data_IF_842255218563
#
_entry.id   IF_842255218563
#
_cell.length_a   1.000
_cell.length_b   1.000
_cell.length_c   1.000
_cell.angle_alpha   90.00
_cell.angle_beta   90.00
_cell.angle_gamma   90.00
#
_symmetry.space_group_name_H-M   'P 1'
#
loop_
_entity.id
_entity.type
_entity.pdbx_description
1 polymer ?
#
# COMPACT_ATOMS: atom_id res chain seq x y z
N UNK A 1 25.60 9.37 -3.84
CA UNK A 1 24.31 10.53 -4.42
C UNK A 1 22.48 10.20 -3.79
N UNK A 2 21.80 10.26 -2.48
CA UNK A 2 21.32 9.92 -1.85
C UNK A 2 20.19 10.07 -3.15
N UNK A 3 19.23 8.91 -3.16
CA UNK A 3 18.10 9.12 -3.66
C UNK A 3 16.89 10.09 -3.40
N UNK A 4 16.26 10.46 -4.30
CA UNK A 4 14.87 11.71 -3.42
C UNK A 4 13.98 10.47 -3.28
N UNK A 5 13.14 10.73 -2.26
CA UNK A 5 11.85 9.64 -1.83
C UNK A 5 11.03 9.38 -3.26
N UNK A 6 10.87 10.47 -3.66
CA UNK A 6 10.09 10.09 -4.93
C UNK A 6 10.99 8.29 -5.90
N UNK A 7 12.19 9.23 -6.41
CA UNK A 7 13.32 8.04 -6.72
C UNK A 7 12.98 6.68 -6.23
N UNK A 8 13.00 6.42 -4.87
CA UNK A 8 13.23 5.30 -3.78
C UNK A 8 11.57 4.35 -4.36
N UNK A 9 10.28 5.00 -4.46
CA UNK A 9 9.17 4.70 -4.53
C UNK A 9 8.92 4.19 -5.73
N UNK A 10 9.58 4.96 -6.89
CA UNK A 10 9.16 4.49 -8.30
C UNK A 10 10.32 3.13 -8.38
N UNK A 11 11.34 3.45 -7.77
CA UNK A 11 12.56 1.94 -7.59
C UNK A 11 10.92 0.79 -7.18
N UNK A 12 10.44 0.65 -6.00
CA UNK A 12 9.69 -0.02 -5.67
C UNK A 12 8.83 -0.35 -6.45
N UNK A 13 7.97 0.22 -7.51
CA UNK A 13 7.06 0.14 -8.22
C UNK A 13 7.80 -0.91 -9.24
N UNK A 14 9.39 -0.60 -9.50
CA UNK A 14 9.99 -1.26 -10.97
C UNK A 14 10.40 -2.57 -10.61
N UNK A 15 10.85 -2.92 -8.87
CA UNK A 15 10.86 -4.13 -8.55
C UNK A 15 10.05 -5.03 -8.60
N UNK A 16 8.67 -4.51 -8.31
CA UNK A 16 7.90 -5.42 -8.25
C UNK A 16 6.98 -5.04 -9.84
N UNK A 17 7.57 -5.04 -10.52
CA UNK A 17 6.80 -5.17 -12.08
C UNK A 17 6.42 -6.51 -12.39
N UNK A 18 5.53 -6.80 -12.64
CA UNK A 18 5.42 -8.62 -12.93
C UNK A 18 6.77 -8.99 -14.16
N UNK A 19 6.81 -10.16 -13.89
CA UNK A 19 7.45 -10.26 -15.34
C UNK A 19 7.04 -10.62 -16.46
N UNK A 20 7.15 -10.62 -17.80
CA UNK A 20 6.90 -10.82 -18.77
C UNK A 20 6.27 -12.33 -18.98
N UNK A 21 4.71 -12.09 -19.34
CA UNK A 21 3.73 -13.90 -19.08
C UNK A 21 2.58 -13.98 -20.48
N UNK A 22 2.99 -13.47 -21.18
CA UNK A 22 1.97 -13.11 -22.60
C UNK A 22 0.96 -14.31 -22.44
N UNK A 23 0.10 -13.78 -23.19
CA UNK A 23 -0.92 -14.29 -23.42
C UNK A 23 -1.21 -15.31 -24.90
N UNK A 24 -1.41 -16.99 -25.02
CA UNK A 24 -1.28 -17.17 -26.51
C UNK A 24 -2.85 -17.67 -26.91
N UNK A 25 -2.62 -17.33 -28.18
CA UNK A 25 -3.52 -17.60 -29.33
C UNK A 25 -4.49 -16.39 -29.35
N UNK A 26 -4.45 -15.13 -28.73
CA UNK A 26 -5.09 -13.50 -28.99
C UNK A 26 -4.80 -13.35 -30.03
N UNK A 27 -5.76 -12.94 -30.87
CA UNK A 27 -5.29 -11.77 -31.90
C UNK A 27 -4.45 -10.97 -31.93
N UNK A 28 -3.51 -9.97 -30.62
CA UNK A 28 -2.90 -9.53 -30.47
C UNK A 28 -1.62 -10.65 -29.95
N UNK A 29 -0.45 -10.41 -31.13
CA UNK A 29 0.53 -11.35 -31.18
C UNK A 29 1.63 -10.83 -29.77
N UNK A 30 2.07 -12.15 -29.37
CA UNK A 30 3.08 -12.04 -28.07
C UNK A 30 4.24 -10.92 -28.32
N UNK A 31 4.67 -10.38 -29.72
CA UNK A 31 5.73 -9.69 -29.70
C UNK A 31 4.84 -7.95 -29.52
N UNK A 32 3.62 -7.64 -29.61
CA UNK A 32 3.50 -6.43 -29.57
C UNK A 32 2.86 -6.62 -27.96
N UNK A 33 2.19 -7.69 -27.49
CA UNK A 33 1.87 -7.46 -25.95
C UNK A 33 3.45 -7.16 -25.65
N UNK A 34 4.89 -7.48 -25.45
CA UNK A 34 6.00 -7.32 -25.25
C UNK A 34 6.15 -5.81 -25.06
N UNK A 35 5.92 -5.16 -26.59
CA UNK A 35 6.16 -4.16 -26.87
C UNK A 35 5.12 -2.89 -25.88
N UNK A 36 3.97 -3.45 -25.37
CA UNK A 36 3.21 -3.01 -24.74
C UNK A 36 3.84 -2.58 -22.84
N UNK A 37 4.15 -3.89 -23.10
CA UNK A 37 5.09 -4.66 -21.66
C UNK A 37 6.15 -3.65 -21.34
N UNK A 38 6.89 -3.22 -22.13
CA UNK A 38 8.21 -2.30 -22.71
C UNK A 38 7.99 -1.14 -22.44
N UNK A 39 6.92 -0.49 -22.72
CA UNK A 39 6.30 0.49 -22.85
C UNK A 39 5.60 1.03 -21.34
N UNK A 40 5.04 0.33 -20.64
CA UNK A 40 4.83 0.55 -19.57
C UNK A 40 5.68 0.11 -18.17
N UNK A 41 6.10 -0.47 -18.24
CA UNK A 41 7.74 -0.25 -17.34
C UNK A 41 8.86 0.62 -17.81
N UNK A 42 8.47 1.09 -18.91
CA UNK A 42 9.33 2.58 -19.59
C UNK A 42 8.53 3.40 -18.89
N UNK A 43 7.42 3.50 -18.89
CA UNK A 43 6.81 4.65 -18.06
C UNK A 43 7.35 4.71 -16.34
N UNK A 44 7.02 3.55 -15.84
CA UNK A 44 7.19 3.60 -14.14
C UNK A 44 9.12 4.01 -14.59
N UNK A 45 9.72 3.52 -15.18
CA UNK A 45 11.40 4.06 -15.07
C UNK A 45 11.00 5.13 -15.15
N UNK A 46 10.54 5.96 -16.47
CA UNK A 46 10.49 7.93 -16.10
C UNK A 46 10.58 8.39 -15.23
N UNK A 47 9.37 7.55 -14.26
CA UNK A 47 8.83 8.61 -12.91
C UNK A 47 10.16 8.36 -11.63
N UNK A 48 11.07 7.06 -12.00
CA UNK A 48 12.34 6.90 -11.24
C UNK A 48 13.29 7.81 -11.93
N UNK A 49 13.40 7.74 -13.41
CA UNK A 49 14.80 8.17 -14.04
C UNK A 49 14.50 10.32 -13.47
N UNK A 50 13.49 10.66 -13.95
CA UNK A 50 12.98 12.08 -13.75
C UNK A 50 11.63 12.18 -13.21
N UNK A 51 12.00 11.95 -11.52
CA UNK A 51 10.49 12.23 -11.06
C UNK A 51 9.70 13.95 -10.92
N UNK A 52 10.91 14.67 -11.22
CA UNK A 52 10.30 16.21 -11.43
C UNK A 52 9.35 16.78 -12.70
N UNK A 53 8.68 15.42 -13.43
CA UNK A 53 7.96 15.46 -14.86
C UNK A 53 6.92 14.67 -13.94
N UNK A 54 6.84 14.68 -12.92
CA UNK A 54 5.62 13.95 -12.29
C UNK A 54 5.34 15.27 -11.00
N UNK A 55 6.46 15.65 -9.95
CA UNK A 55 5.78 16.47 -8.69
C UNK A 55 7.22 17.18 -8.79
N UNK A 56 7.43 18.26 -8.00
CA UNK A 56 8.41 19.19 -7.90
C UNK A 56 9.03 18.34 -6.88
N UNK A 57 10.41 17.78 -6.80
CA UNK A 57 11.08 17.15 -6.04
C UNK A 57 11.13 17.67 -5.21
N UNK A 58 11.30 17.45 -3.72
CA UNK A 58 11.85 17.98 -2.03
C UNK A 58 12.63 17.34 -1.51
N UNK A 59 14.06 18.26 -1.18
CA UNK A 59 14.97 17.53 -0.61
C UNK A 59 14.70 17.45 1.08
N UNK A 60 15.07 16.70 1.67
CA UNK A 60 14.70 16.16 2.99
C UNK A 60 15.39 17.52 4.11
N UNK A 61 16.09 18.75 3.79
CA UNK A 61 16.43 19.43 4.47
C UNK A 61 15.57 21.23 3.92
N UNK A 62 14.60 20.48 2.83
CA UNK A 62 13.79 21.93 3.17
C UNK A 62 12.38 21.44 3.25
N UNK A 63 11.88 20.53 4.06
CA UNK A 63 10.40 19.65 3.42
C UNK A 63 10.32 18.88 5.08
N UNK A 64 9.01 19.21 5.73
CA UNK A 64 9.13 17.96 6.90
C UNK A 64 8.90 17.03 6.32
N UNK A 65 9.03 15.82 7.42
CA UNK A 65 9.10 14.45 7.01
C UNK A 65 7.60 13.86 7.73
N UNK A 66 6.86 15.13 8.01
CA UNK A 66 5.61 14.51 8.50
C UNK A 66 3.93 15.43 7.75
N UNK A 67 3.01 14.90 7.77
CA UNK A 67 1.79 15.38 6.98
C UNK A 67 1.24 16.29 7.92
N UNK A 68 1.67 16.52 9.31
CA UNK A 68 0.67 17.62 10.19
C UNK A 68 1.48 18.85 10.44
N UNK A 69 2.63 19.46 9.81
CA UNK A 69 2.93 20.77 9.69
C UNK A 69 3.80 21.56 8.16
N UNK A 70 2.53 21.84 7.80
CA UNK A 70 2.79 22.70 6.81
C UNK A 70 2.96 24.23 7.29
N UNK A 71 3.13 24.00 8.85
CA UNK A 71 2.98 24.80 9.96
C UNK A 71 3.97 26.08 9.93
N UNK A 72 5.16 25.86 9.24
CA UNK A 72 6.19 26.48 9.25
C UNK A 72 6.76 26.99 7.78
N UNK A 73 5.12 26.86 6.79
CA UNK A 73 6.09 27.39 5.46
C UNK A 73 6.88 26.56 4.69
N UNK A 74 7.47 25.61 5.26
CA UNK A 74 7.92 24.67 4.53
C UNK A 74 6.76 23.10 4.13
N UNK A 75 7.28 22.61 2.58
CA UNK A 75 6.28 21.46 2.11
C UNK A 75 6.43 20.39 3.23
N UNK A 76 5.29 19.46 3.04
CA UNK A 76 5.22 18.21 3.26
C UNK A 76 6.16 17.01 2.36
N UNK A 77 6.61 16.53 3.09
CA UNK A 77 7.55 14.86 2.71
C UNK A 77 6.43 14.26 1.66
N UNK A 78 5.38 14.08 2.93
CA UNK A 78 4.29 12.66 2.70
C UNK A 78 3.33 13.50 1.48
N UNK A 79 2.90 14.90 2.32
CA UNK A 79 2.06 15.15 0.76
C UNK A 79 2.71 15.20 -0.49
N UNK A 80 3.78 15.18 -1.02
CA UNK A 80 4.64 15.16 -2.23
C UNK A 80 4.31 13.78 -2.47
N UNK A 81 4.54 12.76 -1.20
CA UNK A 81 5.28 11.87 -2.27
C UNK A 81 3.56 10.96 -2.78
N UNK A 82 2.15 11.52 -2.06
CA UNK A 82 1.15 11.38 -2.73
C UNK A 82 0.81 11.71 -3.52
N UNK A 83 1.02 13.11 -3.69
CA UNK A 83 1.05 13.78 -4.87
C UNK A 83 1.90 13.06 -6.35
N UNK A 84 2.85 12.46 -5.81
CA UNK A 84 3.91 11.55 -6.60
C UNK A 84 3.35 10.43 -7.66
N UNK A 85 2.57 9.73 -6.39
CA UNK A 85 2.26 8.72 -6.31
C UNK A 85 0.79 8.80 -7.43
N UNK A 86 -0.19 9.68 -6.98
CA UNK A 86 -0.96 10.14 -7.68
C UNK A 86 -1.07 10.44 -9.03
N UNK A 87 0.21 11.48 -9.68
CA UNK A 87 1.01 11.57 -10.81
C UNK A 87 0.91 10.62 -11.49
N UNK A 88 1.65 9.81 -11.30
CA UNK A 88 1.83 8.00 -12.00
C UNK A 88 0.82 7.28 -12.26
N UNK A 89 -0.43 7.39 -11.52
CA UNK A 89 -1.55 6.68 -11.77
C UNK A 89 -2.36 7.69 -12.37
N UNK A 90 -2.90 8.90 -12.55
CA UNK A 90 -3.55 9.94 -13.21
C UNK A 90 -2.59 9.66 -14.88
N UNK A 91 -1.26 9.34 -14.76
CA UNK A 91 -0.56 9.03 -16.19
C UNK A 91 -0.98 7.50 -16.90
N UNK A 92 -0.66 6.63 -16.08
CA UNK A 92 -1.13 4.82 -16.57
C UNK A 92 -2.89 5.08 -16.57
N UNK A 93 -3.71 5.60 -15.81
CA UNK A 93 -5.07 6.14 -15.74
C UNK A 93 -5.35 6.69 -17.72
N UNK A 94 -4.56 7.63 -17.64
CA UNK A 94 -4.80 8.28 -18.74
C UNK A 94 -4.20 7.33 -20.02
N UNK A 95 -3.18 6.61 -19.73
CA UNK A 95 -3.13 5.60 -21.04
C UNK A 95 -3.94 3.88 -21.12
N UNK A 96 -4.93 4.05 -19.90
CA UNK A 96 -5.94 3.20 -19.89
C UNK A 96 -7.13 3.54 -20.74
N UNK A 97 -7.26 4.72 -20.34
CA UNK A 97 -8.84 5.67 -20.93
C UNK A 97 -8.50 5.61 -22.63
N UNK A 98 -7.02 5.70 -23.19
CA UNK A 98 -6.61 6.22 -24.61
C UNK A 98 -6.92 5.17 -25.21
N UNK A 99 -6.67 4.08 -24.86
CA UNK A 99 -6.42 2.31 -24.88
C UNK A 99 -7.79 2.07 -25.01
N UNK A 100 -8.86 2.62 -24.26
CA UNK A 100 -10.25 2.62 -24.55
C UNK A 100 -10.94 3.03 -25.33
N UNK A 101 -10.35 4.42 -26.26
CA UNK A 101 -10.79 5.19 -27.25
C UNK A 101 -11.41 6.32 -26.82
N UNK A 102 -11.42 6.67 -25.41
CA UNK A 102 -11.61 7.63 -24.02
C UNK A 102 -11.50 8.88 -25.25
N UNK A 103 -12.31 10.10 -25.35
CA UNK A 103 -11.72 11.49 -25.84
C UNK A 103 -11.01 12.07 -24.18
N UNK A 104 -9.83 12.03 -24.02
CA UNK A 104 -8.89 12.96 -23.96
C UNK A 104 -7.99 13.91 -23.66
N UNK A 105 -8.41 14.85 -22.69
CA UNK A 105 -7.58 16.66 -22.68
C UNK A 105 -6.22 15.91 -22.18
N UNK A 106 -5.50 15.57 -22.76
CA UNK A 106 -3.84 15.90 -22.43
C UNK A 106 -3.16 17.10 -21.73
N UNK A 107 -3.10 17.47 -20.76
CA UNK A 107 -2.27 18.56 -20.15
C UNK A 107 -0.85 19.07 -20.61
N UNK A 108 -0.18 19.87 -20.30
CA UNK A 108 1.28 20.09 -20.99
C UNK A 108 2.12 18.72 -20.08
N UNK A 109 2.08 18.55 -18.92
CA UNK A 109 2.61 17.55 -18.21
C UNK A 109 2.74 16.02 -18.87
N UNK A 110 1.64 16.02 -19.02
CA UNK A 110 1.17 14.52 -19.71
C UNK A 110 1.93 14.37 -21.59
N UNK A 111 1.44 15.45 -21.90
CA UNK A 111 2.35 15.71 -23.59
C UNK A 111 3.82 15.68 -23.25
N UNK A 112 4.51 16.23 -22.24
CA UNK A 112 6.03 16.08 -22.29
C UNK A 112 6.43 14.45 -21.94
N UNK A 113 5.58 13.57 -20.69
CA UNK A 113 5.44 12.49 -20.29
C UNK A 113 5.92 11.63 -21.58
N UNK A 114 4.42 11.73 -22.70
CA UNK A 114 4.26 10.88 -23.70
C UNK A 114 5.84 11.17 -24.82
N UNK A 115 5.98 12.55 -25.22
CA UNK A 115 6.98 12.56 -25.69
C UNK A 115 8.41 12.13 -25.60
N UNK A 116 8.37 11.81 -23.71
CA UNK A 116 9.79 11.27 -23.26
C UNK A 116 9.66 10.15 -23.42
N UNK A 117 8.34 9.12 -23.27
CA UNK A 117 8.18 7.90 -23.77
C UNK A 117 8.41 7.37 -25.06
N UNK A 118 8.35 8.65 -26.09
CA UNK A 118 8.21 8.24 -27.76
C UNK A 118 7.50 8.22 -28.48
N UNK A 119 5.75 8.54 -27.46
CA UNK A 119 4.85 8.12 -27.75
C UNK A 119 4.51 9.69 -28.98
N UNK A 120 4.68 10.00 -29.87
CA UNK A 120 4.04 10.97 -30.71
C UNK A 120 2.77 11.49 -31.15
N UNK A 121 2.11 9.81 -31.73
CA UNK A 121 0.72 9.94 -31.97
C UNK A 121 0.20 9.38 -30.91
N UNK A 122 -0.80 10.28 -29.89
CA UNK A 122 -1.49 9.73 -28.65
C UNK A 122 -3.00 9.29 -29.11
N UNK A 123 -3.17 10.01 -30.38
CA UNK A 123 -4.66 9.19 -30.80
C UNK A 123 -4.61 7.51 -30.35
N UNK A 124 -6.12 7.27 -30.86
CA UNK A 124 -6.69 5.85 -30.90
C UNK A 124 -6.03 5.14 -31.88
N UNK A 125 -6.23 5.84 -32.76
CA UNK A 125 -5.65 4.91 -34.05
C UNK A 125 -4.24 4.63 -34.46
N UNK A 126 -3.35 5.72 -33.70
CA UNK A 126 -1.92 5.46 -33.33
C UNK A 126 -1.29 4.46 -32.45
N UNK A 127 -2.35 4.33 -31.58
CA UNK A 127 -1.79 3.13 -30.01
C UNK A 127 -1.68 2.00 -30.83
N UNK A 128 -1.09 0.98 -30.11
CA UNK A 128 -0.49 -0.15 -30.85
C UNK A 128 -1.45 -1.20 -30.13
N UNK A 129 -1.68 -2.13 -30.58
CA UNK A 129 -2.87 -3.30 -31.50
C UNK A 129 -2.97 -4.00 -29.62
N UNK A 130 -1.61 -4.39 -28.59
CA UNK A 130 -1.42 -4.80 -27.75
C UNK A 130 -1.78 -3.53 -26.05
N UNK A 131 -1.96 -1.86 -26.64
CA UNK A 131 -2.31 -1.09 -25.78
C UNK A 131 -4.29 -1.17 -26.07
N UNK A 132 -4.39 -1.01 -27.07
CA UNK A 132 -5.88 -1.22 -27.72
C UNK A 132 -6.39 -2.81 -26.79
N UNK A 133 -5.99 -3.32 -27.13
CA UNK A 133 -6.42 -4.63 -26.43
C UNK A 133 -6.54 -4.74 -24.75
N UNK A 134 -5.66 -4.57 -24.50
CA UNK A 134 -5.67 -4.56 -22.92
C UNK A 134 -6.66 -3.50 -22.51
N UNK A 135 -6.97 -2.40 -22.81
CA UNK A 135 -7.81 -1.30 -22.05
C UNK A 135 -9.43 -1.52 -22.83
N UNK A 136 -9.23 -2.55 -23.75
CA UNK A 136 -10.99 -2.85 -24.26
C UNK A 136 -11.36 -4.39 -24.27
N UNK A 137 -10.54 -5.13 -23.56
CA UNK A 137 -10.67 -6.66 -23.48
C UNK A 137 -11.76 -6.61 -22.12
N UNK A 138 -12.75 -7.52 -22.60
CA UNK A 138 -14.32 -8.09 -21.44
C UNK A 138 -13.53 -7.91 -20.23
N UNK A 139 -12.55 -8.45 -19.79
CA UNK A 139 -12.05 -8.68 -18.26
C UNK A 139 -10.97 -7.14 -18.18
N UNK A 140 -10.96 -6.27 -18.71
CA UNK A 140 -9.97 -5.08 -18.97
C UNK A 140 -10.43 -4.42 -17.38
N UNK A 141 -9.61 -4.29 -16.73
CA UNK A 141 -9.47 -3.22 -15.42
C UNK A 141 -8.51 -2.55 -15.51
N UNK A 142 -8.47 -1.31 -14.73
CA UNK A 142 -7.21 -0.47 -14.52
C UNK A 142 -5.68 -1.46 -13.99
N UNK A 143 -5.91 -2.50 -12.91
CA UNK A 143 -4.89 -2.72 -12.63
C UNK A 143 -4.04 -4.08 -13.80
N UNK A 144 -5.08 -5.17 -14.02
CA UNK A 144 -4.72 -5.68 -14.84
C UNK A 144 -3.27 -4.91 -16.39
N UNK A 145 -4.34 -3.51 -16.79
CA UNK A 145 -3.70 -2.92 -17.24
C UNK A 145 -2.55 -2.17 -17.42
N UNK A 146 -2.55 -1.89 -15.80
CA UNK A 146 -1.23 -0.82 -15.51
C UNK A 146 0.05 -1.81 -15.22
N UNK A 147 -0.57 -3.52 -14.78
CA UNK A 147 0.63 -4.17 -14.03
C UNK A 147 0.57 -5.17 -15.28
N UNK A 148 0.23 -4.88 -16.50
CA UNK A 148 0.70 -5.79 -17.72
C UNK A 148 -0.11 -7.04 -17.77
N UNK A 149 -0.82 -7.56 -16.61
CA UNK A 149 -1.64 -9.16 -16.78
C UNK A 149 -1.98 -9.75 -18.05
N UNK A 150 -1.80 -9.97 -18.94
CA UNK A 150 -1.91 -10.23 -19.87
C UNK A 150 -2.76 -11.70 -20.07
N UNK A 151 -2.77 -12.70 -19.37
CA UNK A 151 -3.23 -14.05 -19.42
C UNK A 151 -4.68 -13.65 -18.58
N UNK A 152 -5.44 -14.25 -19.05
CA UNK A 152 -7.11 -13.76 -18.56
C UNK A 152 -7.20 -14.71 -17.00
N UNK A 153 -6.34 -15.87 -17.40
CA UNK A 153 -6.34 -17.07 -15.79
C UNK A 153 -5.82 -16.16 -14.97
N UNK A 154 -4.48 -15.31 -15.23
CA UNK A 154 -3.96 -14.24 -14.26
C UNK A 154 -4.42 -13.99 -12.97
N UNK A 155 -4.81 -14.93 -11.91
CA UNK A 155 -5.23 -14.20 -10.56
C UNK A 155 -4.72 -13.09 -9.70
N UNK A 156 -5.25 -12.35 -9.18
CA UNK A 156 -4.97 -11.28 -8.36
C UNK A 156 -4.26 -12.44 -7.01
N UNK A 157 -2.78 -13.01 -7.11
CA UNK A 157 -3.03 -14.08 -6.03
C UNK A 157 -1.96 -13.75 -5.19
N UNK A 158 -2.00 -14.24 -4.14
CA UNK A 158 -1.46 -13.68 -3.01
C UNK A 158 0.67 -14.22 -3.12
N UNK A 159 0.41 -14.58 -4.53
CA UNK A 159 1.64 -15.08 -4.68
C UNK A 159 2.81 -14.08 -4.90
N UNK A 160 2.96 -12.74 -5.28
CA UNK A 160 3.58 -11.92 -5.57
C UNK A 160 3.89 -11.19 -3.89
N UNK A 161 2.96 -11.49 -2.61
CA UNK A 161 2.70 -11.10 -1.56
C UNK A 161 3.79 -11.57 -0.87
N UNK A 162 3.41 -13.40 -0.68
CA UNK A 162 4.69 -14.14 -0.64
C UNK A 162 5.80 -14.43 -0.88
N UNK A 163 6.24 -14.01 -1.81
CA UNK A 163 8.04 -13.85 -2.41
C UNK A 163 7.97 -12.50 -1.44
N UNK A 164 7.53 -11.43 -1.18
CA UNK A 164 8.48 -10.35 -0.84
C UNK A 164 8.36 -10.67 0.56
N UNK A 165 7.34 -10.73 1.36
CA UNK A 165 7.31 -11.18 2.74
C UNK A 165 7.73 -12.32 3.53
N UNK A 166 8.28 -13.53 2.73
CA UNK A 166 8.75 -14.91 2.57
C UNK A 166 8.25 -15.94 2.92
N UNK A 167 8.26 -16.58 1.57
CA UNK A 167 7.31 -17.23 0.77
C UNK A 167 6.51 -18.54 1.92
N UNK A 168 7.07 -19.45 2.63
CA UNK A 168 6.64 -20.17 3.17
C UNK A 168 5.62 -19.42 4.65
N UNK A 169 6.41 -18.53 5.18
CA UNK A 169 5.95 -18.11 6.39
C UNK A 169 4.69 -17.51 5.99
N UNK A 170 4.66 -16.81 5.18
CA UNK A 170 3.44 -15.91 4.31
C UNK A 170 2.04 -17.28 3.99
N UNK A 171 2.33 -18.56 3.83
CA UNK A 171 1.43 -19.51 3.24
C UNK A 171 1.27 -20.08 4.65
N UNK A 172 2.13 -20.29 5.66
CA UNK A 172 1.76 -20.79 6.75
C UNK A 172 0.99 -19.95 7.50
N UNK A 173 0.42 -18.59 7.45
CA UNK A 173 -0.38 -17.34 7.87
C UNK A 173 -1.39 -17.43 6.83
N UNK A 174 -1.76 -17.70 5.98
CA UNK A 174 -2.52 -17.59 5.12
C UNK A 174 -3.61 -18.86 5.13
N UNK A 175 -2.85 -20.02 5.54
CA UNK A 175 -3.77 -21.25 5.65
C UNK A 175 -3.96 -21.20 6.95
N UNK A 176 -3.30 -21.07 8.08
CA UNK A 176 -3.78 -20.51 9.50
C UNK A 176 -5.42 -19.68 9.42
N UNK A 177 -5.13 -18.90 8.67
CA UNK A 177 -6.52 -17.99 8.67
C UNK A 177 -7.59 -18.63 8.10
N UNK A 178 -6.98 -19.41 6.70
CA UNK A 178 -8.30 -20.13 5.81
C UNK A 178 -9.10 -21.54 6.78
N UNK A 179 -8.56 -21.84 7.74
CA UNK A 179 -8.64 -23.03 8.87
C UNK A 179 -9.38 -22.29 9.68
N UNK A 180 -9.35 -21.00 10.02
CA UNK A 180 -10.18 -20.66 11.21
C UNK A 180 -11.01 -19.95 10.23
N UNK A 181 -11.68 -19.95 9.47
CA UNK A 181 -12.53 -19.52 8.88
C UNK A 181 -12.52 -17.92 8.42
N UNK A 182 -11.33 -17.09 8.25
CA UNK A 182 -11.18 -16.18 7.67
C UNK A 182 -11.56 -16.06 6.27
N UNK A 183 -12.52 -15.00 6.33
CA UNK A 183 -12.52 -14.55 4.30
C UNK A 183 -11.66 -13.78 3.80
N UNK A 184 -11.22 -14.09 2.70
CA UNK A 184 -10.48 -13.35 1.76
C UNK A 184 -11.47 -11.97 0.99
N UNK A 185 -11.30 -10.66 1.27
CA UNK A 185 -12.24 -9.42 0.75
C UNK A 185 -11.02 -9.11 -0.32
N UNK A 186 -11.53 -9.50 -1.97
CA UNK A 186 -10.61 -8.51 -2.43
C UNK A 186 -11.47 -6.88 -2.74
N UNK A 187 -10.46 -6.08 -2.27
CA UNK A 187 -11.16 -4.85 -2.21
C UNK A 187 -10.90 -4.08 -3.91
N UNK A 188 -12.11 -4.30 -4.64
CA UNK A 188 -11.94 -4.09 -5.90
C UNK A 188 -11.77 -2.03 -6.26
N UNK A 189 -12.53 -1.40 -4.94
CA UNK A 189 -12.85 -0.28 -4.78
C UNK A 189 -11.95 0.73 -4.12
N UNK A 190 -10.68 0.28 -3.68
CA UNK A 190 -9.94 0.79 -3.35
C UNK A 190 -9.16 1.70 -4.77
N UNK A 191 -9.55 1.99 -5.55
CA UNK A 191 -9.40 2.75 -6.86
C UNK A 191 -8.09 3.65 -6.40
N UNK A 192 -7.26 2.82 -7.48
CA UNK A 192 -6.69 4.36 -8.58
C UNK A 192 -6.32 5.21 -7.48
N UNK A 193 -6.03 5.09 -6.54
CA UNK A 193 -5.31 6.88 -5.66
C UNK A 193 -3.88 6.24 -5.31
N UNK A 194 -3.32 4.81 -5.59
CA UNK A 194 -2.74 4.70 -4.66
C UNK A 194 -1.70 3.45 -5.37
N UNK A 195 -2.25 2.96 -6.92
CA UNK A 195 -2.03 1.05 -7.66
C UNK A 195 -1.49 0.03 -6.90
N UNK A 196 -2.69 0.21 -5.87
CA UNK A 196 -2.52 -0.51 -4.85
C UNK A 196 -3.37 -2.16 -4.88
N UNK A 197 -2.68 -3.18 -5.66
CA UNK A 197 -2.89 -4.82 -4.95
C UNK A 197 -3.12 -4.64 -3.73
N UNK A 198 -4.37 -4.17 -2.50
CA UNK A 198 -5.01 -4.56 -1.78
C UNK A 198 -5.41 -6.48 -1.41
N UNK A 199 -5.00 -6.73 -1.10
CA UNK A 199 -5.37 -8.09 -0.43
C UNK A 199 -5.99 -8.20 0.98
N UNK A 200 -7.32 -8.39 1.48
CA UNK A 200 -7.53 -8.24 3.19
C UNK A 200 -8.05 -9.69 3.41
N UNK A 201 -7.70 -10.02 4.49
CA UNK A 201 -8.45 -11.22 5.06
C UNK A 201 -9.35 -10.48 6.52
N UNK A 202 -10.76 -10.82 6.62
CA UNK A 202 -11.09 -10.41 8.07
C UNK A 202 -11.98 -11.50 8.33
N UNK A 203 -12.01 -11.64 9.62
CA UNK A 203 -12.75 -13.25 10.52
C UNK A 203 -14.64 -12.30 10.27
N UNK A 204 -15.39 -13.17 9.50
CA UNK A 204 -16.60 -12.74 9.24
C UNK A 204 -17.76 -12.72 10.44
N UNK A 205 -16.98 -13.38 11.85
CA UNK A 205 -17.73 -13.10 13.15
C UNK A 205 -17.62 -11.68 13.47
N UNK A 206 -16.99 -10.55 13.18
CA UNK A 206 -16.86 -9.17 13.92
C UNK A 206 -17.72 -8.75 12.78
N UNK A 207 -18.76 -9.32 12.06
CA UNK A 207 -19.70 -8.73 11.98
C UNK A 207 -19.96 -7.13 10.70
N UNK A 208 -21.10 -6.95 10.37
CA UNK A 208 -20.89 -5.72 8.51
C UNK A 208 -19.45 -5.06 8.27
N UNK A 209 -19.09 -4.90 9.73
CA UNK A 209 -17.85 -3.42 9.60
C UNK A 209 -16.33 -4.33 9.45
N UNK A 210 -16.56 -5.51 9.69
CA UNK A 210 -15.42 -6.57 9.17
C UNK A 210 -14.07 -5.99 8.24
N UNK A 211 -14.94 -5.60 6.92
CA UNK A 211 -13.99 -5.37 6.21
C UNK A 211 -13.81 -3.71 6.28
N UNK A 212 -14.58 -3.20 6.67
CA UNK A 212 -14.20 -1.29 6.96
C UNK A 212 -13.35 -0.93 8.35
N UNK A 213 -13.67 -1.42 9.13
CA UNK A 213 -13.14 -0.86 10.67
C UNK A 213 -12.96 -2.12 11.30
N UNK A 214 -13.05 -3.16 11.36
CA UNK A 214 -12.50 -4.49 12.33
C UNK A 214 -11.21 -5.13 11.58
N UNK A 215 -10.73 -6.25 12.02
CA UNK A 215 -9.78 -6.68 11.92
C UNK A 215 -9.23 -6.87 10.62
N UNK A 216 -8.84 -6.02 9.52
CA UNK A 216 -8.12 -6.04 8.57
C UNK A 216 -6.84 -6.52 8.63
N UNK A 217 -6.45 -7.67 7.98
CA UNK A 217 -5.21 -8.11 7.03
C UNK A 217 -4.98 -7.39 5.88
N UNK A 218 -4.17 -6.06 5.85
CA UNK A 218 -4.09 -5.77 4.49
C UNK A 218 -2.47 -6.35 4.19
N UNK A 219 -2.18 -6.73 3.31
CA UNK A 219 -1.36 -6.84 2.12
C UNK A 219 -0.94 -5.82 1.03
N UNK A 220 -0.26 -5.05 1.69
CA UNK A 220 0.03 -3.45 0.15
C UNK A 220 1.26 -3.77 -0.37
N UNK A 221 0.79 -3.97 -1.55
CA UNK A 221 1.84 -3.87 -2.96
C UNK A 221 2.84 -3.07 -2.83
N UNK A 222 2.16 -1.55 -2.51
CA UNK A 222 3.70 -1.02 -2.40
C UNK A 222 3.71 -0.35 -0.80
N UNK A 223 4.43 -0.48 -0.17
CA UNK A 223 4.43 -0.89 0.94
C UNK A 223 5.02 0.87 1.67
N UNK A 224 4.72 1.76 0.70
CA UNK A 224 4.90 3.40 1.53
C UNK A 224 3.32 3.14 1.98
N UNK A 225 2.98 2.97 3.26
CA UNK A 225 1.66 4.00 3.42
C UNK A 225 2.06 5.31 3.64
N UNK A 226 1.21 5.72 3.42
CA UNK A 226 1.16 7.24 3.25
C UNK A 226 1.43 7.76 4.68
N UNK A 227 1.96 7.19 5.88
CA UNK A 227 3.01 7.78 6.97
C UNK A 227 4.64 7.54 6.61
N UNK A 228 5.37 8.66 6.56
CA UNK A 228 6.90 8.76 6.57
C UNK A 228 7.05 8.39 7.73
N UNK A 229 7.23 7.14 7.72
CA UNK A 229 8.42 6.10 8.64
C UNK A 229 8.88 5.35 8.10
N UNK A 230 10.38 5.09 8.58
CA UNK A 230 11.98 4.54 7.81
C UNK A 230 11.66 3.23 7.42
N UNK A 231 9.80 2.38 8.56
CA UNK A 231 9.34 1.05 8.34
C UNK A 231 8.85 0.53 6.96
N UNK A 232 8.72 1.48 5.99
CA UNK A 232 7.50 1.56 4.88
C UNK A 232 8.45 1.55 4.08
N UNK A 233 10.04 1.73 3.66
CA UNK A 233 10.90 1.71 2.20
C UNK A 233 10.57 0.31 1.59
N UNK A 234 9.98 -0.93 2.21
CA UNK A 234 9.60 -1.36 1.81
C UNK A 234 8.23 -1.55 0.93
N UNK A 235 8.75 -2.66 -0.73
CA UNK A 235 7.67 -2.69 -1.22
C UNK A 235 6.29 -3.26 -1.38
N UNK A 236 6.40 -3.74 -0.12
CA UNK A 236 5.15 -4.82 0.47
C UNK A 236 5.16 -5.08 2.20
N UNK A 237 4.12 -4.76 2.66
CA UNK A 237 3.51 -4.90 4.02
C UNK A 237 2.53 -5.21 4.75
N UNK A 238 2.50 -6.07 5.49
CA UNK A 238 1.60 -6.87 5.97
C UNK A 238 1.37 -6.09 7.06
N UNK A 239 -0.16 -5.45 6.81
CA UNK A 239 -0.84 -4.83 8.09
C UNK A 239 -1.86 -5.95 8.83
N UNK A 240 -1.44 -5.68 10.75
CA UNK A 240 -2.64 -6.28 11.45
C UNK A 240 -3.34 -5.55 11.91
N UNK A 241 -4.76 -4.70 11.35
CA UNK A 241 -5.58 -3.94 11.97
C UNK A 241 -6.72 -4.50 12.91
N UNK A 242 -6.58 -3.57 13.91
CA UNK A 242 -7.10 -3.85 15.38
C UNK A 242 -8.93 -3.35 15.64
N UNK A 243 -9.37 -4.21 15.38
CA UNK A 243 -11.23 -3.69 16.14
C UNK A 243 -11.07 -2.93 17.11
N UNK A 244 -11.74 -2.16 17.18
CA UNK A 244 -11.99 -0.97 18.07
C UNK A 244 -10.66 0.07 18.34
N UNK A 245 -9.87 -0.20 17.28
CA UNK A 245 -8.73 0.31 17.66
C UNK A 245 -7.72 0.15 18.31
N UNK A 246 -6.52 0.62 18.43
CA UNK A 246 -5.19 0.28 19.49
C UNK A 246 -5.21 0.59 20.89
N UNK A 247 -5.98 1.58 21.06
CA UNK A 247 -6.79 1.89 22.58
C UNK A 247 -6.90 0.96 23.37
N UNK A 248 -8.35 0.23 22.83
CA UNK A 248 -9.23 -0.79 23.19
C UNK A 248 -8.61 -2.45 23.76
N UNK A 249 -7.39 -2.22 22.58
CA UNK A 249 -6.66 -3.49 22.67
C UNK A 249 -5.26 -3.37 23.43
N UNK A 250 -4.80 -2.04 23.77
CA UNK A 250 -4.16 -1.79 24.80
C UNK A 250 -4.65 -1.59 26.26
N UNK A 251 -5.70 -1.82 26.71
CA UNK A 251 -6.66 -1.83 27.52
C UNK A 251 -6.61 -2.78 28.10
N UNK A 252 -6.41 -4.11 26.79
CA UNK A 252 -6.21 -5.34 27.53
C UNK A 252 -5.14 -5.67 27.87
N UNK A 253 -4.23 -5.50 27.62
CA UNK A 253 -2.68 -5.49 28.00
C UNK A 253 -2.01 -6.44 29.10
N UNK A 254 -2.89 -6.30 30.16
CA UNK A 254 -2.54 -6.96 31.46
C UNK A 254 -2.87 -8.60 31.13
N UNK A 255 -4.01 -8.76 30.40
CA UNK A 255 -4.56 -9.97 30.06
C UNK A 255 -3.84 -10.86 29.01
N UNK A 256 -2.74 -10.23 27.92
CA UNK A 256 -1.88 -10.82 27.43
C UNK A 256 -0.51 -11.73 28.12
N UNK A 257 -0.88 -13.16 27.48
CA UNK A 257 0.49 -13.64 28.68
C UNK A 257 1.85 -13.07 28.12
N UNK A 258 2.87 -13.36 28.81
CA UNK A 258 3.89 -12.57 28.89
C UNK A 258 4.81 -12.21 27.32
N UNK A 259 4.93 -13.02 26.78
CA UNK A 259 5.40 -13.63 25.44
C UNK A 259 4.95 -12.29 24.34
N UNK A 260 3.29 -12.41 24.20
CA UNK A 260 2.52 -11.14 23.42
C UNK A 260 2.86 -9.79 23.75
N UNK A 261 2.56 -9.88 25.66
CA UNK A 261 3.06 -8.55 26.09
C UNK A 261 4.36 -8.00 25.77
N UNK A 262 5.67 -8.35 25.24
CA UNK A 262 6.52 -8.43 25.17
C UNK A 262 6.77 -8.03 23.60
N UNK A 263 6.20 -8.91 22.79
CA UNK A 263 5.86 -8.50 21.39
C UNK A 263 5.07 -7.47 21.10
N UNK A 264 3.94 -6.68 21.70
CA UNK A 264 3.14 -5.57 21.98
C UNK A 264 4.55 -4.25 22.08
N UNK A 265 4.76 -4.42 23.18
CA UNK A 265 5.91 -3.74 23.75
C UNK A 265 6.95 -3.28 22.54
N UNK A 266 7.57 -4.36 21.73
CA UNK A 266 8.20 -4.08 20.66
C UNK A 266 7.88 -3.20 19.98
N UNK A 267 6.12 -3.67 19.40
CA UNK A 267 5.89 -2.44 17.95
C UNK A 267 4.99 -1.64 18.51
N UNK A 268 4.41 -1.16 19.43
CA UNK A 268 3.87 -0.18 19.44
C UNK A 268 4.52 1.38 20.63
N UNK A 269 4.83 2.46 19.81
CA UNK A 269 5.42 3.32 19.73
C UNK A 269 5.38 3.82 21.80
N UNK A 270 6.33 4.22 22.24
CA UNK A 270 6.23 5.16 23.43
C UNK A 270 5.39 6.28 23.34
N UNK A 271 4.70 6.88 24.31
CA UNK A 271 4.52 8.50 24.06
C UNK A 271 5.34 9.11 24.38
N UNK A 272 5.74 10.03 23.09
CA UNK A 272 6.57 11.10 23.16
C UNK A 272 5.75 12.77 23.28
N UNK A 273 4.51 12.34 23.89
CA UNK A 273 4.13 13.63 23.77
C UNK A 273 3.98 14.86 22.99
N UNK A 274 3.75 14.06 21.63
CA UNK A 274 3.62 14.58 20.29
C UNK A 274 2.38 15.62 19.97
N UNK A 275 1.54 15.30 21.15
CA UNK A 275 0.02 16.05 21.32
C UNK A 275 -0.81 16.33 20.10
N UNK A 276 -0.26 14.91 18.94
CA UNK A 276 -1.04 14.98 17.87
C UNK A 276 -2.47 14.26 18.16
N UNK A 277 -2.94 13.53 19.44
CA UNK A 277 -4.10 12.97 19.54
C UNK A 277 -5.04 14.35 20.55
N UNK A 278 -4.46 15.20 21.34
CA UNK A 278 -4.78 16.73 21.80
C UNK A 278 -5.69 17.13 20.36
N UNK A 279 -7.23 17.31 20.84
CA UNK A 279 -7.55 17.98 20.25
C UNK A 279 -8.38 19.19 21.12
N UNK A 280 -8.70 19.96 20.89
CA UNK A 280 -9.18 21.26 21.13
C UNK A 280 -10.39 21.61 20.32
N UNK A 281 -11.53 21.65 20.88
CA UNK A 281 -13.06 21.57 20.67
C UNK A 281 -13.78 23.14 21.88
N UNK A 282 -14.84 22.92 21.20
CA UNK A 282 -16.15 24.16 22.08
C UNK A 282 -15.28 23.72 23.87
N UNK A 283 -15.85 22.49 24.06
CA UNK A 283 -15.80 21.92 25.77
C UNK A 283 -14.19 22.50 26.24
N UNK A 284 -13.33 22.58 25.69
CA UNK A 284 -12.05 23.00 26.42
C UNK A 284 -10.73 21.37 25.45
N UNK A 285 -9.51 21.71 26.07
CA UNK A 285 -8.56 20.73 25.30
C UNK A 285 -8.42 19.61 25.89
N UNK A 286 -8.92 18.53 25.35
CA UNK A 286 -8.78 16.91 25.68
C UNK A 286 -7.15 16.54 25.82
N UNK A 287 -6.90 15.86 26.87
CA UNK A 287 -5.83 15.08 27.72
C UNK A 287 -5.22 14.42 26.48
N UNK A 288 -3.92 14.15 26.81
CA UNK A 288 -3.06 13.51 25.54
C UNK A 288 -3.99 11.84 25.67
N UNK A 289 -3.85 10.80 25.01
CA UNK A 289 -4.80 9.80 24.78
C UNK A 289 -3.52 8.73 24.56
N UNK A 290 -2.89 8.41 25.53
CA UNK A 290 -2.19 7.35 25.61
C UNK A 290 -2.45 6.19 26.92
N UNK A 291 -2.28 4.56 26.66
CA UNK A 291 -2.84 4.07 27.71
C UNK A 291 -1.38 3.49 28.31
N UNK A 292 -1.53 3.44 29.78
CA UNK A 292 -0.25 3.19 30.75
C UNK A 292 -0.75 1.34 31.21
N UNK A 293 0.57 0.56 30.62
CA UNK A 293 0.49 -0.73 30.76
C UNK A 293 1.75 -0.84 31.52
N UNK A 294 1.70 -1.89 32.38
CA UNK A 294 2.94 -2.50 33.29
C UNK A 294 3.60 -3.90 32.92
N UNK A 295 4.63 -3.85 33.01
CA UNK A 295 5.61 -5.06 32.87
C UNK A 295 6.86 -5.19 33.39
N UNK A 296 6.94 -6.22 34.08
CA UNK A 296 8.18 -6.49 35.01
C UNK A 296 8.72 -5.34 36.15
N UNK A 297 7.52 -4.89 36.72
CA UNK A 297 7.76 -3.66 37.05
C UNK A 297 7.61 -2.00 36.65
N UNK A 298 7.82 -2.34 35.73
CA UNK A 298 8.10 -1.07 34.43
C UNK A 298 7.12 -0.76 33.52
N UNK A 299 6.75 0.47 34.11
CA UNK A 299 5.86 1.53 33.75
C UNK A 299 5.70 1.89 32.22
N UNK A 300 4.89 1.70 31.37
CA UNK A 300 4.73 2.00 29.78
C UNK A 300 3.72 3.07 29.51
N UNK A 301 3.99 4.39 28.37
CA UNK A 301 3.20 4.98 28.17
C UNK A 301 3.21 4.75 26.56
N UNK A 302 1.87 3.90 26.32
CA UNK A 302 1.81 3.44 25.10
C UNK A 302 0.89 4.18 24.18
N UNK A 303 0.94 4.77 23.01
CA UNK A 303 0.84 5.51 21.92
C UNK A 303 -0.30 4.73 21.00
N UNK A 304 -1.62 5.16 21.18
CA UNK A 304 -2.60 4.46 20.45
C UNK A 304 -2.76 4.83 19.13
N UNK A 305 -1.81 5.65 18.49
CA UNK A 305 -2.21 6.47 17.19
C UNK A 305 -0.84 5.47 16.40
N UNK A 306 0.00 5.43 16.75
CA UNK A 306 1.32 4.88 16.16
C UNK A 306 1.45 3.80 16.61
N UNK A 307 1.96 2.81 15.65
CA UNK A 307 2.39 3.08 14.13
C UNK A 307 0.70 2.68 13.60
N UNK A 308 -0.01 3.41 14.11
CA UNK A 308 -1.57 3.79 13.15
C UNK A 308 -2.33 2.83 13.17
N UNK A 309 -3.21 2.71 13.90
CA UNK A 309 -4.48 1.35 13.90
C UNK A 309 -3.24 -0.23 13.69
N UNK A 310 -2.27 -0.08 13.51
CA UNK A 310 -2.44 -1.69 13.02
C UNK A 310 -0.57 -1.85 13.57
N UNK A 311 -0.66 -3.22 13.61
CA UNK A 311 0.73 -3.98 13.65
C UNK A 311 1.16 -3.82 12.20
N UNK A 312 2.61 -3.79 11.59
CA UNK A 312 3.26 -3.44 10.23
C UNK A 312 4.60 -4.56 10.49
N UNK A 313 4.34 -5.46 9.62
CA UNK A 313 5.06 -6.29 9.15
C UNK A 313 5.88 -6.00 7.66
N UNK A 314 7.06 -6.11 7.46
CA UNK A 314 8.11 -6.05 6.19
C UNK A 314 8.58 -6.97 5.63
N UNK A 315 8.29 -8.18 7.08
CA UNK A 315 9.11 -9.62 6.25
C UNK A 315 8.74 -10.57 7.09
N UNK A 316 8.34 -12.04 7.11
CA UNK A 316 8.09 -12.89 7.79
C UNK A 316 8.76 -13.73 7.67
N UNK A 317 8.98 -14.49 9.01
CA UNK A 317 9.74 -15.44 9.44
C UNK A 317 8.64 -16.55 9.69
N UNK A 318 9.07 -17.78 10.53
CA UNK A 318 8.32 -18.87 11.72
C UNK A 318 7.76 -18.07 12.65
N UNK A 319 9.19 -17.56 13.37
CA UNK A 319 9.19 -16.52 14.65
C UNK A 319 7.79 -15.89 14.61
N UNK A 320 8.06 -14.90 13.63
CA UNK A 320 6.93 -13.34 13.65
C UNK A 320 5.79 -14.28 13.24
N UNK A 321 5.56 -15.63 12.34
CA UNK A 321 4.25 -15.45 12.09
C UNK A 321 3.42 -16.27 13.39
N UNK A 322 4.22 -17.12 14.25
CA UNK A 322 4.18 -17.74 15.74
C UNK A 322 3.27 -16.43 16.77
N UNK A 323 4.45 -15.29 16.30
CA UNK A 323 3.41 -14.13 17.28
C UNK A 323 2.20 -13.23 16.59
N UNK A 324 2.25 -13.89 14.88
CA UNK A 324 0.95 -12.84 14.91
C UNK A 324 -0.15 -13.21 14.98
N UNK A 325 0.04 -15.27 14.98
CA UNK A 325 -1.29 -15.85 15.15
C UNK A 325 -1.59 -15.88 16.46
N UNK A 326 -0.39 -15.70 17.76
CA UNK A 326 -1.09 -14.96 19.11
C UNK A 326 -1.77 -14.21 19.14
N UNK A 327 -1.50 -12.87 18.72
CA UNK A 327 -1.99 -11.63 18.79
C UNK A 327 -3.52 -11.89 18.09
N UNK A 328 -3.41 -12.66 16.71
CA UNK A 328 -4.98 -12.88 16.18
C UNK A 328 -5.13 -13.71 17.11
N UNK A 329 -5.51 -14.99 17.78
CA UNK A 329 -5.67 -15.87 18.75
C UNK A 329 -6.10 -14.70 19.61
N UNK A 330 -5.36 -13.80 20.53
CA UNK A 330 -5.89 -12.81 21.58
C UNK A 330 -7.16 -12.23 21.13
N UNK A 331 -7.08 -11.85 19.97
CA UNK A 331 -7.99 -10.85 18.96
C UNK A 331 -9.57 -11.35 19.44
N UNK A 332 -9.30 -12.85 18.76
CA UNK A 332 -10.38 -13.43 18.44
C UNK A 332 -11.34 -13.61 20.08
N UNK A 333 -10.44 -13.60 20.49
CA UNK A 333 -10.72 -13.73 22.13
C UNK A 333 -11.95 -13.42 22.98
N UNK A 334 -11.56 -11.56 22.06
CA UNK A 334 -12.61 -10.50 23.11
C UNK A 334 -13.07 -9.57 22.26
N UNK A 335 -12.96 -10.07 20.89
CA UNK A 335 -14.17 -9.45 19.68
C UNK A 335 -15.25 -9.64 19.83
N UNK A 336 -15.72 -11.10 20.21
CA UNK A 336 -17.29 -11.60 20.30
C UNK A 336 -18.13 -10.84 21.29
#
# INVERSE_FOLDING_TARGET
MYKSLEQRMAKSYLDLFPAFIPEQGEEVSVLDQEKFYLLMKKTVKLAYDEPSLFVPVLHEDDAYPTRYKASYGKPSLVVNQKKFLKAVDIQLQTMFLLGQGAPVKLNKRQKEIFSRLGIEDISFPGLSAAWKWMASRPDADFERFSHCFFRSDYPYTSDIYAKLLGEDAFRGLENWMMERGYARYDIKDVIATDCKINLTWANPAWGKDAPRGGFEYKIRHTGISVQYEPYYEKPCVLGVCIPNGMKAYLEHFDEMKPALQDFVLSKTKKCNQCRYCVQTDKTGTRPLSYVKVSRDGNSYALCPYFPGYRFCFTSLDGETVDKIIKLLDFMDGFAK
#
